data_IF_124277959743
#
_entry.id   IF_124277959743
#
_cell.length_a   1.000
_cell.length_b   1.000
_cell.length_c   1.000
_cell.angle_alpha   90.00
_cell.angle_beta   90.00
_cell.angle_gamma   90.00
#
_symmetry.space_group_name_H-M   'P 1'
#
loop_
_entity.id
_entity.type
_entity.pdbx_description
1 polymer ?
#
# COMPACT_ATOMS: atom_id res chain seq x y z
N UNK A 1 -22.19 -13.32 3.34
CA UNK A 1 -21.64 -12.78 1.96
C UNK A 1 -20.22 -12.52 1.50
N UNK A 2 -19.80 -13.53 0.51
CA UNK A 2 -18.38 -13.29 0.33
C UNK A 2 -18.01 -12.17 -0.86
N UNK A 3 -18.28 -10.91 -0.40
CA UNK A 3 -17.29 -9.48 -0.43
C UNK A 3 -16.30 -10.32 -0.61
N UNK A 4 -15.73 -10.48 -2.50
CA UNK A 4 -14.01 -10.54 -2.71
C UNK A 4 -13.32 -9.51 -2.95
N UNK A 5 -13.09 -9.53 -2.05
CA UNK A 5 -11.73 -8.31 -0.94
C UNK A 5 -11.16 -8.34 -2.18
N UNK A 6 -11.29 -7.24 -3.03
CA UNK A 6 -10.05 -6.23 -3.81
C UNK A 6 -9.14 -6.09 -2.67
N UNK A 7 -7.96 -5.97 -2.18
CA UNK A 7 -7.27 -5.90 -0.66
C UNK A 7 -7.16 -3.86 -1.00
N UNK A 8 -8.08 -3.36 -0.20
CA UNK A 8 -8.20 -1.95 -0.25
C UNK A 8 -6.87 -1.23 0.08
N UNK A 9 -6.29 -0.54 -0.09
CA UNK A 9 -5.16 0.29 0.77
C UNK A 9 -5.27 0.29 2.27
N UNK A 10 -6.46 0.28 2.84
CA UNK A 10 -6.74 0.28 4.44
C UNK A 10 -6.39 -1.31 4.52
N UNK A 11 -6.61 -2.09 4.09
CA UNK A 11 -6.57 -4.02 3.89
C UNK A 11 -4.84 -3.91 4.32
N UNK A 12 -4.57 -3.78 2.55
CA UNK A 12 -2.98 -3.43 2.79
C UNK A 12 -1.86 -2.93 3.95
N UNK A 13 -2.89 -1.55 4.36
CA UNK A 13 -1.96 -1.38 5.69
C UNK A 13 -2.36 -1.52 6.92
N UNK A 14 -3.40 -2.12 7.11
CA UNK A 14 -3.73 -3.04 8.37
C UNK A 14 -3.13 -3.89 8.26
N UNK A 15 -2.34 -4.99 7.10
CA UNK A 15 -1.51 -6.29 7.21
C UNK A 15 -0.33 -5.77 7.70
N UNK A 16 0.54 -4.70 6.86
CA UNK A 16 1.57 -4.05 7.21
C UNK A 16 1.85 -4.12 8.63
N UNK A 17 0.58 -2.97 9.26
CA UNK A 17 0.87 -2.85 10.82
C UNK A 17 1.10 -4.09 11.79
N UNK A 18 0.35 -5.14 11.52
CA UNK A 18 0.62 -6.52 12.06
C UNK A 18 1.81 -7.34 12.08
N UNK A 19 2.65 -7.18 10.12
CA UNK A 19 3.57 -7.74 10.32
C UNK A 19 5.19 -6.80 11.02
N UNK A 20 4.90 -5.83 10.75
CA UNK A 20 5.38 -4.42 11.89
C UNK A 20 5.69 -5.26 13.39
N UNK A 21 4.43 -4.97 13.85
CA UNK A 21 3.63 -5.76 15.13
C UNK A 21 4.68 -6.66 15.42
N UNK A 22 4.54 -8.13 14.72
CA UNK A 22 4.97 -9.12 14.92
C UNK A 22 6.33 -9.35 14.84
N UNK A 23 6.93 -8.64 13.74
CA UNK A 23 8.48 -8.46 14.18
C UNK A 23 8.98 -7.63 15.33
N UNK A 24 8.71 -6.30 15.57
CA UNK A 24 8.62 -5.83 17.00
C UNK A 24 9.11 -6.76 18.29
N UNK A 25 7.70 -7.55 18.16
CA UNK A 25 7.82 -8.57 19.06
C UNK A 25 8.79 -10.01 19.50
N UNK A 26 9.68 -9.27 18.69
CA UNK A 26 11.10 -10.46 18.63
C UNK A 26 10.64 -11.67 18.55
N UNK A 27 9.54 -12.66 18.68
CA UNK A 27 9.13 -13.98 18.83
C UNK A 27 9.20 -14.51 17.74
N UNK A 28 9.56 -14.26 16.57
CA UNK A 28 9.60 -14.51 15.43
C UNK A 28 11.06 -15.29 14.81
N UNK A 29 11.43 -16.17 14.79
CA UNK A 29 12.49 -17.26 14.05
C UNK A 29 12.67 -16.47 12.66
N UNK A 30 14.37 -16.46 12.83
CA UNK A 30 15.02 -15.76 11.28
C UNK A 30 14.33 -16.17 10.20
N UNK A 31 14.10 -17.31 9.73
CA UNK A 31 13.50 -17.64 8.05
C UNK A 31 11.83 -16.92 8.92
N UNK A 32 11.27 -17.13 9.57
CA UNK A 32 10.14 -16.12 9.70
C UNK A 32 9.85 -14.46 9.33
N UNK A 33 11.07 -14.30 9.83
CA UNK A 33 11.24 -12.52 9.96
C UNK A 33 11.39 -12.44 8.25
N UNK A 34 12.38 -13.11 7.38
CA UNK A 34 12.55 -12.79 5.86
C UNK A 34 11.34 -12.92 5.21
N UNK A 35 10.67 -14.06 5.48
CA UNK A 35 9.66 -13.95 4.93
C UNK A 35 8.19 -13.10 5.29
N UNK A 36 8.21 -12.74 6.54
CA UNK A 36 7.10 -11.45 6.90
C UNK A 36 7.60 -9.84 6.27
N UNK A 37 9.25 -9.37 5.93
CA UNK A 37 9.94 -8.48 5.62
C UNK A 37 9.67 -8.66 3.68
N UNK A 38 9.46 -9.79 3.46
CA UNK A 38 9.39 -9.84 2.10
C UNK A 38 7.96 -9.37 1.80
N UNK A 39 6.76 -9.91 2.76
CA UNK A 39 5.19 -9.91 2.86
C UNK A 39 5.05 -8.19 2.77
N UNK A 40 5.84 -7.76 3.83
CA UNK A 40 5.60 -6.10 3.92
C UNK A 40 6.01 -5.43 2.68
N UNK A 41 7.10 -5.54 2.04
CA UNK A 41 7.94 -5.17 0.96
C UNK A 41 6.79 -5.22 -0.13
N UNK A 42 6.27 -6.28 -0.60
CA UNK A 42 5.49 -6.32 -1.46
C UNK A 42 4.01 -5.29 -0.98
N UNK A 43 3.81 -5.34 -0.16
CA UNK A 43 2.57 -4.40 0.40
C UNK A 43 2.44 -3.08 0.36
N UNK A 44 4.10 -2.73 0.61
CA UNK A 44 4.51 -0.80 0.62
C UNK A 44 4.70 -1.02 -1.15
N UNK A 45 5.08 -1.79 -1.64
CA UNK A 45 4.71 -1.53 -3.25
C UNK A 45 3.93 -1.41 -4.13
N UNK A 46 2.84 -2.35 -3.50
CA UNK A 46 1.19 -2.01 -3.63
C UNK A 46 0.83 -0.89 -3.49
N UNK A 47 1.17 -0.20 -1.79
CA UNK A 47 0.59 1.04 -1.42
C UNK A 47 0.62 2.04 -2.35
N UNK A 48 2.50 2.01 -3.00
CA UNK A 48 3.10 2.94 -3.90
C UNK A 48 2.66 2.94 -4.83
N UNK A 49 1.89 2.15 -5.66
CA UNK A 49 1.48 2.14 -6.93
C UNK A 49 -0.13 2.10 -7.19
N UNK A 50 -0.77 1.95 -6.30
CA UNK A 50 -2.10 3.05 -5.87
C UNK A 50 -1.97 4.15 -5.76
N UNK A 51 -1.28 4.81 -5.09
CA UNK A 51 -0.79 6.51 -4.72
C UNK A 51 -0.47 7.30 -6.30
N UNK A 52 0.40 6.50 -6.70
CA UNK A 52 1.08 7.12 -7.66
C UNK A 52 0.16 7.30 -9.17
N UNK A 53 -0.94 6.19 -8.87
CA UNK A 53 -1.95 6.09 -9.89
C UNK A 53 -2.98 7.02 -9.56
N UNK A 54 -3.01 7.80 -8.52
CA UNK A 54 -3.63 8.04 -8.00
C UNK A 54 -3.13 9.73 -8.48
N UNK A 55 -1.64 9.97 -7.78
CA UNK A 55 -1.04 11.26 -8.46
C UNK A 55 -1.34 11.42 -10.20
N UNK A 56 -1.46 10.28 -10.74
CA UNK A 56 -1.60 10.50 -12.19
C UNK A 56 -3.12 10.81 -12.50
N UNK A 57 -3.32 10.22 -12.11
CA UNK A 57 -4.91 10.84 -12.37
C UNK A 57 -5.75 12.06 -11.78
N UNK A 58 -4.97 12.74 -10.90
CA UNK A 58 -5.42 13.95 -10.53
C UNK A 58 -4.11 15.09 -11.29
N UNK A 59 -3.39 14.67 -11.87
CA UNK A 59 -2.44 15.64 -12.24
C UNK A 59 -3.21 15.61 -14.11
N UNK A 60 -3.60 14.48 -14.13
CA UNK A 60 -4.48 14.86 -15.54
C UNK A 60 -5.31 15.75 -15.19
N UNK A 61 -6.04 15.65 -14.41
CA UNK A 61 -7.55 16.01 -14.00
C UNK A 61 -7.25 17.50 -13.89
N UNK A 62 -5.87 17.97 -13.29
CA UNK A 62 -5.53 19.32 -13.27
C UNK A 62 -4.82 19.87 -14.57
N UNK A 63 -4.38 19.01 -15.23
CA UNK A 63 -3.88 19.58 -16.65
C UNK A 63 -5.23 19.90 -17.37
N UNK A 64 -6.52 18.86 -17.63
CA UNK A 64 -7.41 19.46 -18.57
C UNK A 64 -7.96 20.68 -17.95
N UNK A 65 -7.98 20.93 -16.54
CA UNK A 65 -8.06 22.64 -16.52
C UNK A 65 -7.16 23.63 -17.25
N UNK A 66 -7.00 23.91 -18.20
CA UNK A 66 -6.23 25.16 -18.77
C UNK A 66 -6.82 25.91 -17.81
N UNK A 67 -5.98 26.56 -16.94
CA UNK A 67 -6.58 28.39 -16.01
C UNK A 67 -6.47 29.15 -17.77
N UNK A 68 -7.16 29.39 -17.42
CA UNK A 68 -7.40 30.40 -18.44
C UNK A 68 -6.40 31.57 -17.94
N UNK A 69 -5.27 31.48 -18.24
CA UNK A 69 -4.83 33.01 -17.65
C UNK A 69 -5.12 34.11 -18.90
N UNK A 70 -5.81 35.14 -17.64
CA UNK A 70 -5.93 36.11 -18.22
C UNK A 70 -4.76 37.15 -18.61
#
# INVERSE_FOLDING_TARGET
MAIRKKETFAESMSRLEKIVAQIDNNELDIDMLVDKIKEATELVAFCTRQLTKAEDEVEKLLAEKPESKE
#
